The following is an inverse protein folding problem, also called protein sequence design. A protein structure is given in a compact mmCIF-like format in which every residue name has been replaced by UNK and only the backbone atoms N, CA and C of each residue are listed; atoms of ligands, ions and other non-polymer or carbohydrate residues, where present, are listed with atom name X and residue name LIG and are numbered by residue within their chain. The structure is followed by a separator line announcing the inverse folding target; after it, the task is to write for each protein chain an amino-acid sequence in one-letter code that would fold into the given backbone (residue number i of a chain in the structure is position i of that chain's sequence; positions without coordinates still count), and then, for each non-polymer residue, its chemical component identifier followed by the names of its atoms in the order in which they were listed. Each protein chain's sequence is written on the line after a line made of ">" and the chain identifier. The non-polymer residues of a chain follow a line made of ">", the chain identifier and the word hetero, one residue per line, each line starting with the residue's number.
data_IF_817683293160
#
_entry.id   IF_817683293160
#
_cell.length_a   1.000
_cell.length_b   1.000
_cell.length_c   1.000
_cell.angle_alpha   90.00
_cell.angle_beta   90.00
_cell.angle_gamma   90.00
#
_symmetry.space_group_name_H-M   'P 1'
#
loop_
_entity.id
_entity.type
_entity.pdbx_description
1 polymer ?
#
# COMPACT_ATOMS: atom_id res chain seq x y z
N UNK A 1 5.48 7.38 -13.92
CA UNK A 1 5.21 6.08 -13.76
C UNK A 1 5.65 5.14 -14.65
N UNK A 2 5.47 4.08 -14.84
CA UNK A 2 6.13 3.02 -15.66
C UNK A 2 4.57 2.14 -16.15
N UNK A 3 3.55 2.33 -15.10
CA UNK A 3 2.00 1.91 -15.58
C UNK A 3 1.20 2.55 -14.85
N UNK A 4 -0.18 3.19 -15.35
CA UNK A 4 -1.14 4.07 -14.87
C UNK A 4 -2.77 3.26 -14.66
N UNK A 5 -2.55 2.95 -13.59
CA UNK A 5 -4.16 2.63 -13.60
C UNK A 5 -5.05 3.84 -13.93
N UNK A 6 -6.24 3.08 -14.49
CA UNK A 6 -7.27 4.16 -14.49
C UNK A 6 -8.34 4.34 -13.38
N UNK A 7 -8.68 5.07 -13.60
CA UNK A 7 -9.88 5.44 -12.08
C UNK A 7 -11.00 4.30 -12.23
N UNK A 8 -11.34 4.10 -11.23
CA UNK A 8 -12.38 3.05 -11.32
C UNK A 8 -12.13 1.58 -11.37
N UNK A 9 -10.78 0.89 -11.92
CA UNK A 9 -10.10 0.42 -12.41
C UNK A 9 -9.80 -1.27 -11.06
N UNK A 10 -10.74 -2.53 -12.03
CA UNK A 10 -10.68 -3.25 -11.26
C UNK A 10 -9.11 -4.67 -11.29
N UNK A 11 -8.22 -4.85 -10.99
CA UNK A 11 -7.25 -4.54 -11.50
C UNK A 11 -6.94 -6.86 -11.66
N UNK A 12 -6.53 -7.18 -12.32
CA UNK A 12 -6.19 -9.11 -12.65
C UNK A 12 -4.79 -9.58 -13.02
N UNK A 13 -3.88 -8.46 -13.47
CA UNK A 13 -2.81 -8.64 -13.85
C UNK A 13 -1.62 -9.01 -12.96
N UNK A 14 -0.51 -9.05 -13.80
CA UNK A 14 1.05 -9.17 -13.04
C UNK A 14 1.81 -7.74 -13.43
N UNK A 15 2.07 -7.15 -12.72
CA UNK A 15 2.58 -5.35 -12.79
C UNK A 15 4.10 -5.50 -12.17
N UNK A 16 5.30 -5.59 -12.85
CA UNK A 16 6.43 -5.72 -12.48
C UNK A 16 6.98 -7.48 -12.18
N UNK A 17 8.19 -7.35 -11.49
CA UNK A 17 8.43 -8.79 -11.36
C UNK A 17 9.71 -8.40 -10.30
N UNK A 18 9.92 -9.39 -9.28
CA UNK A 18 11.00 -9.26 -8.23
C UNK A 18 12.32 -8.73 -8.44
N UNK A 19 12.64 -8.80 -9.96
CA UNK A 19 14.00 -8.62 -10.66
C UNK A 19 14.01 -7.20 -11.36
N UNK A 20 12.56 -6.64 -11.47
CA UNK A 20 12.43 -5.60 -12.39
C UNK A 20 11.54 -5.08 -11.64
N UNK A 21 11.34 -4.22 -10.36
CA UNK A 21 9.64 -3.60 -9.54
C UNK A 21 9.35 -2.21 -10.54
N UNK A 22 8.56 -1.89 -10.60
CA UNK A 22 7.87 -0.78 -11.51
C UNK A 22 7.19 0.15 -10.39
N UNK A 23 7.02 1.84 -10.78
CA UNK A 23 6.48 2.67 -10.32
C UNK A 23 5.08 2.53 -10.96
N UNK A 24 4.34 1.82 -10.03
CA UNK A 24 2.57 2.09 -10.75
C UNK A 24 1.66 3.47 -10.08
N UNK A 25 0.99 4.16 -11.03
CA UNK A 25 0.36 4.94 -10.64
C UNK A 25 -0.95 5.29 -10.99
N UNK A 26 -1.90 5.85 -10.05
CA UNK A 26 -3.37 5.95 -10.22
C UNK A 26 -3.92 7.32 -10.23
N UNK A 27 -4.63 8.12 -10.81
CA UNK A 27 -5.25 9.85 -10.47
C UNK A 27 -6.96 8.90 -10.29
N UNK A 28 -7.22 8.68 -9.17
CA UNK A 28 -8.53 8.27 -8.37
C UNK A 28 -8.36 7.38 -7.74
N UNK A 29 -9.79 6.18 -7.52
CA UNK A 29 -9.49 5.26 -6.38
C UNK A 29 -9.37 3.82 -7.75
N UNK A 30 -8.40 2.96 -6.70
CA UNK A 30 -8.77 1.57 -7.49
C UNK A 30 -8.95 0.48 -6.73
N UNK A 31 -9.21 -0.73 -7.40
CA UNK A 31 -9.66 -1.92 -7.36
C UNK A 31 -8.83 -2.69 -7.68
N UNK A 32 -8.06 -3.86 -6.01
CA UNK A 32 -7.44 -4.79 -6.14
C UNK A 32 -8.23 -5.68 -5.96
N UNK A 33 -8.91 -5.85 -6.67
CA UNK A 33 -10.52 -7.44 -6.81
C UNK A 33 -9.77 -8.27 -7.28
N UNK A 34 -9.05 -8.50 -8.33
CA UNK A 34 -8.64 -9.52 -9.42
C UNK A 34 -7.95 -10.37 -8.48
N UNK A 35 -7.21 -11.79 -8.93
CA UNK A 35 -6.09 -12.45 -9.33
C UNK A 35 -5.10 -11.47 -9.79
N UNK A 36 -3.94 -11.29 -9.01
CA UNK A 36 -2.95 -10.95 -9.48
C UNK A 36 -1.67 -10.67 -8.65
N UNK A 37 -0.43 -9.55 -9.13
CA UNK A 37 0.38 -9.22 -8.26
C UNK A 37 0.96 -7.77 -8.81
N UNK A 38 1.57 -7.21 -8.29
CA UNK A 38 2.28 -6.11 -8.05
C UNK A 38 3.70 -6.07 -7.49
N UNK A 39 4.69 -5.75 -8.09
CA UNK A 39 6.00 -5.47 -7.53
C UNK A 39 6.67 -4.27 -7.74
N UNK A 40 6.77 -3.46 -6.53
CA UNK A 40 7.16 -2.12 -6.54
C UNK A 40 6.93 -1.22 -6.07
N UNK A 41 6.58 -0.03 -6.00
CA UNK A 41 5.93 0.92 -5.47
C UNK A 41 4.52 1.61 -6.48
N UNK A 42 3.34 1.47 -5.58
CA UNK A 42 1.99 2.03 -5.97
C UNK A 42 1.51 3.25 -5.55
N UNK A 43 1.06 4.58 -6.62
CA UNK A 43 1.41 5.55 -5.85
C UNK A 43 -0.48 5.84 -6.24
N UNK A 44 -1.61 5.98 -5.39
CA UNK A 44 -2.89 6.27 -5.82
C UNK A 44 -3.02 7.68 -5.22
N UNK A 45 -3.51 8.64 -5.62
CA UNK A 45 -4.07 9.78 -5.50
C UNK A 45 -5.62 9.53 -5.32
N UNK A 46 -6.09 8.53 -4.27
CA UNK A 46 -7.75 8.47 -4.52
C UNK A 46 -7.72 7.19 -2.97
N UNK A 47 -8.60 6.52 -3.20
CA UNK A 47 -9.10 5.45 -2.44
C UNK A 47 -8.24 4.17 -2.67
N UNK A 48 -8.23 3.18 -2.33
CA UNK A 48 -8.14 1.63 -2.41
C UNK A 48 -9.19 0.78 -1.80
N UNK A 49 -9.26 0.11 -2.54
CA UNK A 49 -10.19 -1.33 -2.35
C UNK A 49 -9.13 -2.45 -2.56
N UNK A 50 -8.95 -3.20 -1.56
CA UNK A 50 -8.31 -4.51 -1.54
C UNK A 50 -8.84 -5.79 -1.05
N UNK A 51 -9.99 -6.03 -2.07
CA UNK A 51 -10.62 -7.05 -1.88
C UNK A 51 -10.77 -8.69 -2.62
N UNK A 52 -9.68 -8.51 -3.30
CA UNK A 52 -9.41 -9.81 -4.15
C UNK A 52 -8.24 -10.61 -3.88
N UNK A 53 -7.83 -11.91 -4.74
CA UNK A 53 -6.45 -12.82 -4.24
C UNK A 53 -5.07 -12.08 -4.98
N UNK A 54 -5.24 -10.64 -5.11
CA UNK A 54 -3.88 -9.90 -5.62
C UNK A 54 -3.30 -9.71 -4.54
N UNK A 55 -2.06 -9.62 -4.77
CA UNK A 55 -0.44 -9.70 -3.79
C UNK A 55 -0.15 -8.56 -4.29
N UNK A 56 0.95 -7.28 -3.05
CA UNK A 56 1.60 -6.49 -3.58
C UNK A 56 2.44 -6.67 -2.66
N UNK A 57 4.02 -6.93 -3.41
CA UNK A 57 5.01 -6.82 -2.88
C UNK A 57 5.67 -5.45 -2.84
N UNK A 58 5.68 -4.41 -2.16
CA UNK A 58 6.41 -3.25 -1.77
C UNK A 58 5.45 -2.42 -1.43
N UNK A 59 5.57 -0.88 -1.69
CA UNK A 59 5.11 0.47 -1.15
C UNK A 59 3.91 0.78 -1.51
N UNK A 60 3.13 0.67 -0.75
CA UNK A 60 1.61 1.33 -1.63
C UNK A 60 1.20 3.11 -0.70
N UNK A 61 1.17 4.14 -1.45
CA UNK A 61 0.95 5.43 -0.83
C UNK A 61 -0.17 5.60 -1.46
N UNK A 62 -1.44 5.87 -0.08
CA UNK A 62 -2.68 6.24 -0.62
C UNK A 62 -2.85 8.35 -0.10
N UNK A 63 -2.86 9.51 -1.23
CA UNK A 63 -2.71 10.30 -0.75
C UNK A 63 -3.81 11.04 -1.30
N UNK A 64 -4.46 12.45 -1.16
CA UNK A 64 -5.85 13.26 -0.90
C UNK A 64 -6.47 13.79 0.09
N UNK A 65 -7.62 14.14 -0.54
CA UNK A 65 -8.60 14.83 0.80
C UNK A 65 -9.31 13.36 1.61
N UNK A 66 -10.23 12.86 0.44
CA UNK A 66 -11.13 11.89 1.59
C UNK A 66 -10.66 10.31 0.73
N UNK A 67 -9.57 9.88 1.41
CA UNK A 67 -9.16 8.53 0.92
C UNK A 67 -9.35 7.28 1.81
N UNK A 68 -10.59 6.51 1.53
CA UNK A 68 -10.72 5.24 2.37
C UNK A 68 -9.70 4.13 2.02
N UNK A 69 -9.20 3.43 2.26
CA UNK A 69 -8.21 2.27 2.15
C UNK A 69 -9.06 1.40 2.79
N UNK A 70 -9.51 0.25 2.43
CA UNK A 70 -10.89 -1.25 2.50
C UNK A 70 -9.64 -2.44 2.23
N UNK A 71 -9.17 -3.05 3.29
CA UNK A 71 -8.83 -4.55 2.81
C UNK A 71 -10.17 -5.34 3.66
N UNK A 72 -10.42 -6.76 2.68
CA UNK A 72 -10.74 -7.18 2.92
C UNK A 72 -11.10 -8.76 2.86
N UNK A 73 -11.19 -9.70 2.97
CA UNK A 73 -11.22 -11.21 2.88
C UNK A 73 -12.68 -11.68 2.36
N UNK A 74 -13.54 -10.71 1.80
CA UNK A 74 -14.72 -11.24 1.67
C UNK A 74 -15.00 -12.16 0.09
N UNK A 75 -13.59 -11.49 -0.55
CA UNK A 75 -14.00 -12.01 -2.18
C UNK A 75 -12.97 -12.87 -2.46
N UNK A 76 -11.43 -12.59 -1.98
CA UNK A 76 -10.16 -13.30 -1.96
C UNK A 76 -9.62 -13.58 -0.75
N UNK A 77 -8.08 -13.30 -0.62
CA UNK A 77 -7.06 -13.20 0.72
C UNK A 77 -6.14 -12.43 0.11
N UNK A 78 -6.52 -11.44 0.04
CA UNK A 78 -5.43 -10.09 -0.23
C UNK A 78 -4.17 -10.15 0.51
N UNK A 79 -2.89 -10.34 0.20
CA UNK A 79 -1.66 -9.90 0.89
C UNK A 79 -1.10 -8.69 -0.06
N UNK A 80 -0.57 -7.77 1.49
CA UNK A 80 0.59 -6.81 1.08
C UNK A 80 1.92 -7.25 1.79
N UNK A 81 2.92 -7.47 1.19
CA UNK A 81 4.07 -7.55 1.66
C UNK A 81 4.96 -6.47 1.57
N UNK A 82 5.19 -5.60 2.64
CA UNK A 82 6.03 -4.18 2.76
C UNK A 82 5.12 -3.41 3.39
N UNK A 83 5.15 -1.89 2.94
CA UNK A 83 4.79 -0.71 3.79
C UNK A 83 3.23 -0.24 2.94
N UNK A 84 2.49 0.22 3.65
CA UNK A 84 1.30 0.99 3.39
C UNK A 84 1.51 2.61 4.13
N UNK A 85 1.53 3.63 3.36
CA UNK A 85 0.98 5.06 4.14
C UNK A 85 -0.05 5.99 3.30
N UNK A 86 -0.39 6.21 4.56
CA UNK A 86 -1.89 7.11 4.30
C UNK A 86 -1.88 8.99 4.31
N UNK A 87 -2.38 9.25 3.23
CA UNK A 87 -2.04 10.61 3.70
C UNK A 87 -3.86 11.37 3.23
N UNK A 88 -4.38 11.43 4.25
CA UNK A 88 -5.66 11.48 3.84
C UNK A 88 -5.98 13.05 4.89
N UNK A 89 -6.76 13.92 4.30
CA UNK A 89 -7.48 14.77 5.50
C UNK A 89 -8.41 14.39 6.65
N UNK A 90 -8.87 15.26 7.38
CA UNK A 90 -9.83 14.75 8.40
C UNK A 90 -11.05 13.90 8.05
N UNK A 91 -11.24 12.53 8.54
CA UNK A 91 -12.50 12.08 8.30
C UNK A 91 -12.04 10.87 6.84
N UNK A 92 -10.95 10.83 6.49
CA UNK A 92 -10.01 9.86 5.55
C UNK A 92 -10.13 8.37 6.85
N UNK A 93 -10.21 6.50 6.13
CA UNK A 93 -10.57 5.94 7.22
C UNK A 93 -9.75 4.37 6.45
N UNK A 94 -9.42 3.65 7.63
CA UNK A 94 -8.32 2.82 6.70
C UNK A 94 -9.10 1.52 7.68
N UNK A 95 -9.61 0.33 7.29
CA UNK A 95 -10.54 -0.54 7.33
C UNK A 95 -9.98 -2.11 6.99
N UNK A 96 -9.82 -2.88 7.86
CA UNK A 96 -9.24 -4.37 8.01
C UNK A 96 -10.79 -5.43 8.33
N UNK A 97 -11.50 -6.21 7.49
CA UNK A 97 -12.07 -6.53 7.15
C UNK A 97 -11.86 -8.33 7.33
N UNK A 98 -11.87 -8.99 8.06
CA UNK A 98 -11.71 -10.79 8.33
C UNK A 98 -10.62 -11.04 8.48
N UNK A 99 -9.63 -11.65 7.63
CA UNK A 99 -8.51 -12.29 7.91
C UNK A 99 -7.21 -11.94 7.06
N UNK A 100 -7.33 -10.36 6.55
CA UNK A 100 -5.93 -10.41 6.23
C UNK A 100 -4.78 -10.50 6.65
N UNK A 101 -4.15 -10.43 5.37
CA UNK A 101 -2.56 -10.58 5.88
C UNK A 101 -1.57 -9.30 5.47
N UNK A 102 -0.83 -8.99 6.40
CA UNK A 102 0.25 -7.58 6.22
C UNK A 102 1.26 -7.96 6.48
N UNK A 103 2.05 -8.18 5.82
CA UNK A 103 3.29 -8.46 6.14
C UNK A 103 4.51 -7.80 6.06
N UNK A 104 5.53 -7.19 7.02
CA UNK A 104 6.64 -6.14 6.56
C UNK A 104 7.90 -7.21 7.45
N UNK A 105 9.05 -6.39 6.54
CA UNK A 105 10.34 -6.82 6.96
C UNK A 105 10.69 -6.39 8.17
N UNK A 106 11.14 -7.61 8.63
CA UNK A 106 11.29 -7.36 10.29
C UNK A 106 12.98 -7.09 10.50
N UNK A 107 14.05 -7.27 8.73
CA UNK A 107 15.25 -6.71 8.92
C UNK A 107 15.36 -4.81 8.78
N UNK A 108 14.42 -4.85 8.00
CA UNK A 108 14.05 -3.08 7.66
C UNK A 108 13.40 -2.82 9.02
N UNK A 109 12.62 -3.27 10.09
CA UNK A 109 11.86 -2.64 11.55
C UNK A 109 13.04 -2.94 12.45
N UNK A 110 14.36 -3.50 12.48
CA UNK A 110 15.34 -3.77 13.44
C UNK A 110 16.33 -3.01 12.86
N UNK A 111 16.47 -2.38 11.48
CA UNK A 111 17.39 -1.15 11.25
C UNK A 111 16.66 -0.07 11.41
N UNK A 112 15.66 -0.14 11.49
CA UNK A 112 14.36 1.62 11.48
C UNK A 112 15.02 1.89 13.43
N UNK A 113 14.86 0.95 13.99
CA UNK A 113 15.58 1.42 15.30
C UNK A 113 16.78 2.23 15.08
N UNK A 114 17.75 2.32 14.48
CA UNK A 114 18.54 2.72 14.98
C UNK A 114 18.53 4.20 13.55
N UNK A 115 17.09 4.80 13.02
CA UNK A 115 17.00 5.94 12.29
C UNK A 115 17.56 7.18 13.03
N UNK A 116 17.50 7.17 14.37
CA UNK A 116 18.05 8.31 15.79
C UNK A 116 19.53 8.17 15.57
N UNK A 117 19.91 7.51 15.18
CA UNK A 117 21.74 7.27 14.86
C UNK A 117 22.11 8.12 13.40
N UNK A 118 21.14 8.00 12.49
CA UNK A 118 21.66 8.88 11.38
C UNK A 118 21.71 10.44 11.72
N UNK A 119 23.22 10.98 11.45
CA UNK A 119 23.19 12.54 11.53
C UNK A 119 22.46 13.22 10.42
N UNK A 120 21.38 12.56 9.68
CA UNK A 120 21.04 13.61 8.93
C UNK A 120 19.52 13.79 8.88
N UNK A 121 18.91 12.96 10.12
CA UNK A 121 17.63 13.09 10.46
C UNK A 121 17.63 12.89 12.21
N UNK A 122 16.50 13.95 12.89
CA UNK A 122 16.23 13.91 14.27
C UNK A 122 14.91 13.35 13.69
N UNK A 123 14.62 12.36 14.59
CA UNK A 123 13.11 12.29 14.94
C UNK A 123 12.54 13.27 15.98
N UNK A 124 11.65 14.06 15.31
CA UNK A 124 11.23 15.22 16.66
C UNK A 124 10.25 14.75 17.39
N UNK A 125 9.26 13.67 17.15
CA UNK A 125 7.93 13.51 18.57
C UNK A 125 8.05 11.82 18.24
N UNK A 126 7.60 10.79 18.92
CA UNK A 126 6.58 10.21 19.07
C UNK A 126 5.23 10.32 19.79
N UNK A 127 4.29 9.51 19.06
CA UNK A 127 3.01 8.95 20.03
C UNK A 127 2.76 8.24 20.77
N UNK A 128 2.72 8.22 22.12
CA UNK A 128 2.44 7.21 22.72
C UNK A 128 1.21 7.19 23.81
N UNK A 129 0.50 6.43 23.66
CA UNK A 129 -1.42 6.29 24.60
C UNK A 129 -0.49 5.86 25.87
#
# INVERSE_FOLDING_TARGET
>A
ADYVFADGSSNNGTYGSPSAPIIAYAKGNVKMGGNGKLYGVLIINGSLDFNGTFNIYGLVLCYGSDIVISVSTSAGNPSLYGGLIMSGATGSKFSLKGTPQLYYSYEALEMAKYIGKMQAYQVVWWYYE
#
